data_IF_691712583283
#
_entry.id   IF_691712583283
#
_cell.length_a   1.000
_cell.length_b   1.000
_cell.length_c   1.000
_cell.angle_alpha   90.00
_cell.angle_beta   90.00
_cell.angle_gamma   90.00
#
_symmetry.space_group_name_H-M   'P 1'
#
loop_
_entity.id
_entity.type
_entity.pdbx_description
1 polymer ?
#
# COMPACT_ATOMS: atom_id res chain seq x y z
N UNK A 1 -3.36 -14.34 31.32
CA UNK A 1 -4.33 -13.25 30.56
C UNK A 1 -2.52 -13.53 29.62
N UNK A 2 -3.14 -13.73 28.24
CA UNK A 2 -1.50 -13.58 27.04
C UNK A 2 -1.27 -12.34 27.03
N UNK A 3 -0.35 -11.88 27.05
CA UNK A 3 0.80 -10.56 26.36
C UNK A 3 0.13 -10.18 25.13
N UNK A 4 -0.11 -9.13 24.74
CA UNK A 4 -0.09 -8.53 23.34
C UNK A 4 0.80 -8.46 22.32
N UNK A 5 2.36 -8.86 22.98
CA UNK A 5 3.36 -9.23 22.53
C UNK A 5 2.87 -10.45 21.58
N UNK A 6 2.43 -11.96 22.47
CA UNK A 6 2.54 -12.84 22.27
C UNK A 6 1.46 -13.40 21.05
N UNK A 7 0.24 -12.60 21.03
CA UNK A 7 -0.53 -12.35 19.87
C UNK A 7 -0.33 -11.31 18.67
N UNK A 8 0.40 -10.39 18.99
CA UNK A 8 1.03 -9.75 17.83
C UNK A 8 2.21 -10.97 17.10
N UNK A 9 2.70 -11.28 17.37
CA UNK A 9 3.49 -12.45 16.93
C UNK A 9 2.92 -13.62 15.78
N UNK A 10 1.82 -14.40 16.54
CA UNK A 10 1.03 -15.02 15.56
C UNK A 10 0.62 -14.38 14.86
N UNK A 11 0.06 -13.05 14.76
CA UNK A 11 -1.02 -12.51 14.12
C UNK A 11 -0.56 -11.48 13.09
N UNK A 12 0.47 -10.80 13.38
CA UNK A 12 1.37 -9.87 12.65
C UNK A 12 0.95 -10.03 10.61
N UNK A 13 1.09 -10.99 10.33
CA UNK A 13 0.82 -11.32 8.99
C UNK A 13 -0.53 -11.37 8.63
N UNK A 14 -1.81 -11.26 9.39
CA UNK A 14 -3.01 -10.48 8.91
C UNK A 14 -2.80 -9.21 8.55
N UNK A 15 -2.38 -8.76 9.47
CA UNK A 15 -2.13 -7.04 8.95
C UNK A 15 -1.63 -6.96 7.77
N UNK A 16 -0.61 -7.58 7.44
CA UNK A 16 -0.37 -7.85 6.12
C UNK A 16 -0.89 -8.01 4.93
N UNK A 17 -1.88 -9.17 5.07
CA UNK A 17 -2.52 -9.80 4.59
C UNK A 17 -3.84 -8.95 4.31
N UNK A 18 -4.36 -8.17 5.37
CA UNK A 18 -5.28 -7.09 4.91
C UNK A 18 -5.10 -5.95 3.84
N UNK A 19 -3.91 -5.20 4.08
CA UNK A 19 -3.57 -4.51 3.17
C UNK A 19 -3.32 -4.73 2.10
N UNK A 20 -2.45 -6.10 1.83
CA UNK A 20 -2.83 -6.10 0.40
C UNK A 20 -3.83 -6.44 -0.24
N UNK A 21 -4.97 -6.94 0.65
CA UNK A 21 -6.31 -7.29 -0.04
C UNK A 21 -7.48 -6.28 -0.44
N UNK A 22 -6.82 -4.93 0.67
CA UNK A 22 -7.25 -3.22 0.58
C UNK A 22 -6.32 -2.69 -0.48
N UNK A 23 -5.39 -3.17 -1.47
CA UNK A 23 -4.36 -2.78 -1.95
C UNK A 23 -3.83 -1.36 -1.01
N UNK A 24 -3.77 -1.36 0.30
CA UNK A 24 -3.04 -0.26 0.28
C UNK A 24 -1.11 -0.62 0.07
N UNK A 25 -1.54 0.99 -0.66
CA UNK A 25 0.19 0.88 -1.23
C UNK A 25 0.82 2.67 -0.88
N UNK A 26 -0.04 3.03 -0.18
CA UNK A 26 0.42 4.76 0.11
C UNK A 26 0.16 4.23 2.09
N UNK A 27 1.11 5.31 2.93
CA UNK A 27 0.91 5.77 4.06
C UNK A 27 0.81 3.79 4.78
N UNK A 28 2.12 3.40 3.93
CA UNK A 28 2.34 2.01 4.92
C UNK A 28 2.50 1.84 6.38
N UNK A 29 3.22 2.60 6.79
CA UNK A 29 3.40 2.88 8.50
C UNK A 29 2.37 3.17 9.23
N UNK A 30 1.53 3.66 8.94
CA UNK A 30 0.47 4.58 9.50
C UNK A 30 -0.96 3.48 9.46
N UNK A 31 -1.14 2.98 8.52
CA UNK A 31 -1.63 1.37 7.82
C UNK A 31 -1.38 0.46 9.05
N UNK A 32 -0.01 0.22 8.80
CA UNK A 32 0.16 -0.90 9.35
C UNK A 32 0.06 -0.95 11.61
N UNK A 33 0.34 0.64 11.88
CA UNK A 33 0.18 0.88 13.20
C UNK A 33 -1.12 0.56 13.23
N UNK A 34 -2.31 1.51 12.37
CA UNK A 34 -3.86 1.28 12.39
C UNK A 34 -4.28 -0.49 12.54
N UNK A 35 -3.87 -1.40 11.88
CA UNK A 35 -3.59 -2.89 11.87
C UNK A 35 -3.38 -2.99 13.52
N UNK A 36 -2.46 -3.15 13.86
CA UNK A 36 -2.10 -3.33 14.99
C UNK A 36 -2.90 -2.73 16.39
N UNK A 37 -3.20 -1.62 16.11
CA UNK A 37 -4.52 -1.23 17.15
C UNK A 37 -5.59 -1.79 17.12
N UNK A 38 -6.08 -1.93 15.87
CA UNK A 38 -7.49 -2.87 15.83
C UNK A 38 -7.28 -4.42 16.25
N UNK A 39 -6.44 -4.73 15.95
CA UNK A 39 -5.71 -6.38 16.37
C UNK A 39 -5.83 -6.28 18.10
N UNK A 40 -5.67 -5.36 18.94
CA UNK A 40 -5.36 -5.36 20.36
C UNK A 40 -6.42 -4.84 20.40
N UNK A 41 -7.44 -4.14 19.48
CA UNK A 41 -8.91 -4.00 19.76
C UNK A 41 -9.79 -4.95 19.88
N UNK A 42 -9.59 -6.38 18.87
CA UNK A 42 -10.13 -7.74 18.91
C UNK A 42 -9.38 -8.29 19.66
N UNK A 43 -8.44 -8.15 20.31
CA UNK A 43 -8.36 -8.90 21.86
C UNK A 43 -9.13 -8.60 22.65
N UNK A 44 -9.39 -7.32 22.92
CA UNK A 44 -10.06 -6.98 24.18
C UNK A 44 -11.59 -7.33 23.61
N UNK A 45 -12.23 -7.34 22.74
CA UNK A 45 -13.58 -7.60 22.31
C UNK A 45 -13.59 -9.06 21.80
N UNK A 46 -12.74 -9.90 21.60
CA UNK A 46 -13.23 -10.66 21.16
C UNK A 46 -13.70 -12.15 22.14
N UNK A 47 -15.40 -12.67 21.74
CA UNK A 47 -15.90 -13.63 22.11
C UNK A 47 -15.63 -14.93 21.82
N UNK A 48 -15.25 -15.96 22.33
CA UNK A 48 -15.14 -17.42 21.55
C UNK A 48 -16.25 -17.72 21.93
N UNK A 49 -17.45 -17.31 22.33
CA UNK A 49 -18.34 -18.57 22.18
C UNK A 49 -19.63 -17.95 20.50
N UNK A 50 -18.82 -16.59 19.96
CA UNK A 50 -19.39 -16.42 17.98
C UNK A 50 -18.52 -16.90 17.04
N UNK A 51 -16.92 -17.24 17.74
CA UNK A 51 -16.24 -17.17 16.15
C UNK A 51 -14.52 -17.63 16.84
N UNK A 52 -13.72 -17.99 15.67
CA UNK A 52 -12.72 -18.22 16.16
C UNK A 52 -11.28 -16.81 16.01
N UNK A 53 -10.84 -16.51 16.76
CA UNK A 53 -9.70 -15.48 16.91
C UNK A 53 -9.77 -14.48 15.38
N UNK A 54 -8.87 -15.29 14.73
CA UNK A 54 -8.49 -15.18 13.18
C UNK A 54 -9.45 -14.32 12.41
N UNK A 55 -10.69 -15.01 11.76
CA UNK A 55 -11.60 -14.18 11.26
C UNK A 55 -11.86 -12.92 11.79
N UNK A 56 -12.37 -12.88 13.11
CA UNK A 56 -12.81 -11.62 13.85
C UNK A 56 -11.74 -10.77 13.54
N UNK A 57 -10.80 -10.77 13.74
CA UNK A 57 -9.76 -9.95 14.11
C UNK A 57 -9.31 -9.48 12.78
N UNK A 58 -9.01 -10.39 11.73
CA UNK A 58 -9.00 -10.00 10.09
C UNK A 58 -9.92 -8.84 9.56
N UNK A 59 -11.30 -9.51 10.12
CA UNK A 59 -12.93 -8.51 10.19
C UNK A 59 -12.35 -7.19 10.72
N UNK A 60 -11.91 -6.72 12.04
CA UNK A 60 -11.58 -5.60 12.56
C UNK A 60 -10.83 -5.09 11.72
N UNK A 61 -9.75 -5.68 11.59
CA UNK A 61 -8.51 -4.61 11.34
C UNK A 61 -9.04 -4.60 9.62
N UNK A 62 -9.52 -4.87 8.57
CA UNK A 62 -10.45 -4.52 7.58
C UNK A 62 -11.26 -3.91 7.54
N UNK A 63 -11.86 -3.69 8.49
CA UNK A 63 -12.81 -2.39 8.92
C UNK A 63 -12.03 -0.90 9.06
N UNK A 64 -11.24 -0.87 10.78
CA UNK A 64 -10.47 0.21 10.61
C UNK A 64 -9.97 0.70 9.58
N UNK A 65 -9.33 -0.02 8.47
CA UNK A 65 -8.49 0.53 7.48
C UNK A 65 -9.29 1.28 6.84
N UNK A 66 -10.53 0.62 5.76
CA UNK A 66 -11.63 1.22 5.10
C UNK A 66 -12.27 2.36 6.09
N UNK A 67 -12.45 2.42 6.79
CA UNK A 67 -12.99 3.46 7.71
C UNK A 67 -11.62 5.05 7.36
N UNK A 68 -10.66 4.03 7.80
CA UNK A 68 -9.61 5.66 8.13
C UNK A 68 -9.45 6.19 6.29
N UNK A 69 -9.53 5.21 5.42
CA UNK A 69 -9.53 5.72 4.30
C UNK A 69 -10.43 6.21 3.39
N UNK A 70 -11.88 6.13 4.19
CA UNK A 70 -12.91 7.05 3.76
C UNK A 70 -12.90 8.35 4.83
N UNK A 71 -12.06 8.66 5.52
CA UNK A 71 -12.03 9.65 5.92
C UNK A 71 -10.89 10.44 5.23
N UNK A 72 -9.53 9.96 4.97
CA UNK A 72 -8.99 10.42 4.40
C UNK A 72 -9.40 10.85 3.04
N UNK A 73 -9.83 10.22 2.12
CA UNK A 73 -10.83 10.34 0.98
C UNK A 73 -11.73 11.65 1.11
N UNK A 74 -12.59 11.41 2.16
CA UNK A 74 -13.14 12.78 2.58
C UNK A 74 -12.51 14.41 2.68
N UNK A 75 -11.37 14.38 3.48
CA UNK A 75 -10.26 15.31 3.69
C UNK A 75 -10.11 15.43 2.51
N UNK A 76 -9.22 14.99 1.70
CA UNK A 76 -8.95 15.13 0.82
C UNK A 76 -9.76 15.89 -0.66
N UNK A 77 -10.79 15.75 -0.70
CA UNK A 77 -12.16 16.05 -1.28
C UNK A 77 -12.32 17.80 -1.24
N UNK A 78 -12.05 18.09 0.30
CA UNK A 78 -12.55 19.52 0.91
C UNK A 78 -11.27 20.24 1.02
N UNK A 79 -10.14 19.66 0.50
CA UNK A 79 -8.94 20.68 0.78
C UNK A 79 -8.95 20.87 -0.46
N UNK A 80 -9.35 20.55 -1.73
CA UNK A 80 -9.34 20.60 -2.63
C UNK A 80 -10.82 21.86 -3.44
N UNK A 81 -11.47 21.74 -2.46
CA UNK A 81 -12.57 22.98 -3.09
C UNK A 81 -12.07 24.38 -2.02
N UNK A 82 -11.50 24.56 -1.45
CA UNK A 82 -11.00 26.36 -0.55
C UNK A 82 -10.20 27.03 -1.27
N UNK A 83 -10.12 26.49 -2.22
CA UNK A 83 -8.41 26.51 -3.09
C UNK A 83 -8.83 28.11 -4.23
N UNK A 84 -9.57 28.89 -3.95
CA UNK A 84 -9.85 30.40 -4.60
C UNK A 84 -8.17 30.90 -4.20
N UNK A 85 -7.62 30.84 -3.25
CA UNK A 85 -6.32 31.80 -2.64
C UNK A 85 -5.39 30.52 -3.42
N UNK A 86 -5.23 29.73 -4.05
CA UNK A 86 -4.08 29.21 -4.87
C UNK A 86 -3.41 29.54 -6.14
N UNK A 87 -4.48 30.69 -6.80
CA UNK A 87 -3.70 31.42 -7.95
C UNK A 87 -2.08 31.83 -7.77
N UNK A 88 -2.43 32.23 -6.33
CA UNK A 88 -0.88 32.76 -6.08
C UNK A 88 0.33 31.75 -5.89
N UNK A 89 -0.23 30.46 -5.68
CA UNK A 89 0.93 29.29 -5.61
C UNK A 89 1.80 28.68 -6.50
N UNK A 90 0.54 29.08 -7.90
CA UNK A 90 0.79 28.35 -8.87
C UNK A 90 2.06 28.71 -9.60
N UNK A 91 2.57 29.67 -9.26
CA UNK A 91 4.17 30.09 -9.77
C UNK A 91 5.29 29.45 -8.80
N UNK A 92 4.88 28.43 -7.91
CA UNK A 92 5.82 27.40 -7.06
C UNK A 92 5.13 26.26 -7.46
N UNK A 93 3.93 25.80 -8.04
CA UNK A 93 3.66 24.48 -8.56
C UNK A 93 4.48 24.40 -9.45
N UNK A 94 5.65 25.29 -10.36
CA UNK A 94 6.46 24.42 -11.45
C UNK A 94 7.98 23.86 -10.92
N UNK A 95 7.72 23.42 -9.56
CA UNK A 95 8.57 22.49 -8.71
C UNK A 95 8.20 21.25 -8.07
N UNK A 96 7.02 20.78 -8.17
CA UNK A 96 5.88 19.71 -7.41
C UNK A 96 6.10 19.04 -8.10
N UNK A 97 6.05 18.71 -9.23
CA UNK A 97 6.62 17.17 -10.39
C UNK A 97 8.01 17.02 -10.49
N UNK A 98 8.80 17.16 -9.20
CA UNK A 98 9.73 16.65 -8.90
C UNK A 98 9.26 14.70 -8.96
N UNK A 99 9.42 14.12 -10.14
CA UNK A 99 9.25 12.54 -9.65
C UNK A 99 10.11 12.29 -8.42
N UNK A 100 9.42 12.29 -7.09
CA UNK A 100 9.64 11.57 -6.04
C UNK A 100 10.23 9.83 -6.43
N UNK A 101 9.69 9.18 -7.58
CA UNK A 101 10.04 7.72 -7.62
C UNK A 101 11.08 7.82 -8.77
N UNK A 102 12.01 8.93 -9.02
CA UNK A 102 13.07 8.96 -9.66
C UNK A 102 14.40 9.47 -8.70
N UNK A 103 14.15 9.73 -7.99
CA UNK A 103 14.74 10.21 -6.39
C UNK A 103 14.97 9.07 -5.93
N UNK A 104 14.48 7.84 -5.84
CA UNK A 104 15.12 6.91 -5.41
C UNK A 104 16.16 6.49 -5.92
N UNK A 105 17.16 6.47 -5.36
CA UNK A 105 18.61 5.95 -6.25
C UNK A 105 18.62 4.24 -6.59
N UNK A 106 17.65 3.55 -6.08
CA UNK A 106 18.51 2.09 -6.92
C UNK A 106 16.96 2.06 -8.02
N UNK A 107 15.73 2.91 -7.88
CA UNK A 107 14.56 2.96 -9.10
C UNK A 107 15.13 3.31 -10.36
N UNK A 108 16.21 4.35 -10.19
CA UNK A 108 16.89 5.10 -11.06
C UNK A 108 17.30 4.15 -12.25
N UNK A 109 18.14 2.98 -11.31
CA UNK A 109 18.40 1.92 -12.15
C UNK A 109 18.01 0.67 -13.41
N UNK A 110 16.56 1.13 -12.53
CA UNK A 110 15.87 0.37 -13.45
C UNK A 110 15.32 0.71 -14.84
N UNK A 111 15.25 -0.28 -15.74
CA UNK A 111 14.82 -0.19 -17.33
C UNK A 111 13.25 0.40 -17.47
N UNK A 112 13.40 1.23 -18.35
CA UNK A 112 11.87 2.42 -18.25
C UNK A 112 11.05 1.45 -18.11
N UNK A 113 10.63 0.61 -19.33
CA UNK A 113 9.95 -0.14 -19.47
C UNK A 113 9.06 -1.05 -18.16
N UNK A 114 10.09 -1.31 -17.23
CA UNK A 114 10.54 -1.95 -15.82
C UNK A 114 9.32 -0.59 -14.68
N UNK A 115 9.73 0.39 -15.16
CA UNK A 115 9.25 1.48 -14.18
C UNK A 115 7.68 1.87 -14.50
N UNK A 116 7.38 1.90 -15.48
CA UNK A 116 6.26 2.06 -16.80
C UNK A 116 5.35 0.97 -16.09
N UNK A 117 5.74 -0.36 -16.16
CA UNK A 117 5.22 -1.24 -15.18
C UNK A 117 4.97 -1.46 -13.99
N UNK A 118 6.05 -0.59 -13.09
CA UNK A 118 5.76 -0.57 -11.83
C UNK A 118 4.64 0.46 -11.73
N UNK A 119 4.67 1.39 -12.53
CA UNK A 119 3.99 2.64 -12.29
C UNK A 119 2.56 2.22 -12.50
N UNK A 120 2.13 1.42 -13.88
CA UNK A 120 0.90 0.77 -13.91
C UNK A 120 0.55 -0.14 -13.00
N UNK A 121 0.96 -0.74 -12.27
CA UNK A 121 0.83 -2.31 -11.34
C UNK A 121 0.14 -1.01 -10.32
N UNK A 122 1.26 -0.61 -9.88
CA UNK A 122 1.34 -0.03 -8.19
C UNK A 122 0.52 1.56 -8.22
N UNK A 123 0.48 2.33 -8.91
CA UNK A 123 0.11 3.59 -9.26
C UNK A 123 -1.35 3.93 -10.09
N UNK A 124 -1.43 3.11 -10.90
CA UNK A 124 -3.14 3.58 -11.81
C UNK A 124 -3.91 1.88 -11.54
N UNK A 125 -3.63 0.99 -11.13
CA UNK A 125 -4.10 -0.18 -10.33
C UNK A 125 -4.47 -0.85 -11.35
N UNK A 126 -3.89 -1.04 -12.60
CA UNK A 126 -4.04 -1.58 -13.94
C UNK A 126 -3.70 -3.23 -13.99
N UNK A 127 -5.11 -3.89 -14.43
CA UNK A 127 -4.69 -5.72 -14.32
C UNK A 127 -3.43 -5.90 -15.26
N UNK A 128 -3.14 -6.72 -14.97
CA UNK A 128 -2.11 -7.90 -15.87
C UNK A 128 -2.98 -7.60 -17.66
N UNK A 129 -4.30 -8.08 -17.65
CA UNK A 129 -4.64 -7.97 -18.96
C UNK A 129 -4.69 -6.35 -19.56
N UNK A 130 -5.23 -5.30 -18.75
CA UNK A 130 -4.75 -4.12 -19.30
C UNK A 130 -3.83 -3.85 -19.84
N UNK A 131 -2.20 -4.08 -19.07
CA UNK A 131 -1.14 -4.21 -19.29
C UNK A 131 -0.88 -4.57 -20.07
N UNK A 132 -0.99 -6.13 -20.16
CA UNK A 132 -1.02 -7.07 -21.42
C UNK A 132 -1.15 -6.03 -23.04
N UNK A 133 -2.88 -5.60 -22.99
CA UNK A 133 -3.13 -4.85 -24.21
C UNK A 133 -2.19 -3.50 -24.64
N UNK A 134 -2.06 -2.84 -23.01
CA UNK A 134 -1.01 -1.65 -23.66
C UNK A 134 0.49 -2.07 -24.13
N UNK A 135 0.96 -2.94 -23.39
CA UNK A 135 2.53 -3.77 -24.47
C UNK A 135 2.15 -4.32 -25.50
N UNK A 136 1.04 -4.62 -25.76
CA UNK A 136 0.75 -5.76 -27.18
C UNK A 136 1.25 -7.07 -26.84
N UNK A 137 0.88 -7.73 -25.60
CA UNK A 137 1.75 -8.79 -25.43
C UNK A 137 0.57 -9.80 -23.92
N UNK A 138 0.92 -10.75 -23.92
CA UNK A 138 0.33 -11.88 -23.40
C UNK A 138 0.32 -11.52 -22.13
N UNK A 139 -1.07 -11.61 -21.10
CA UNK A 139 -1.24 -11.87 -19.98
C UNK A 139 0.16 -12.34 -18.92
N UNK A 140 0.54 -13.71 -19.57
CA UNK A 140 1.52 -15.19 -18.40
C UNK A 140 2.88 -14.04 -18.88
N UNK A 141 3.12 -13.34 -20.04
CA UNK A 141 4.21 -12.80 -20.44
C UNK A 141 4.18 -11.52 -19.42
N UNK A 142 3.13 -10.46 -18.90
CA UNK A 142 3.30 -9.34 -17.94
C UNK A 142 3.55 -10.42 -16.52
N UNK A 143 2.72 -11.27 -15.89
CA UNK A 143 2.68 -11.71 -15.11
C UNK A 143 4.22 -12.48 -14.29
N UNK A 144 4.95 -13.10 -15.27
CA UNK A 144 6.32 -13.41 -15.52
C UNK A 144 7.13 -12.23 -15.62
N UNK A 145 7.41 -10.71 -16.04
CA UNK A 145 7.43 -9.80 -16.21
C UNK A 145 7.33 -9.36 -14.85
N UNK A 146 6.59 -8.87 -13.94
CA UNK A 146 6.09 -8.62 -12.03
C UNK A 146 6.63 -9.85 -11.50
N UNK A 147 6.68 -10.76 -11.56
CA UNK A 147 7.72 -11.56 -10.53
C UNK A 147 8.91 -11.46 -10.49
N UNK A 148 9.76 -11.03 -11.79
CA UNK A 148 11.09 -10.59 -12.11
C UNK A 148 11.41 -9.21 -11.58
N UNK A 149 10.36 -8.38 -11.79
CA UNK A 149 10.66 -7.41 -11.25
C UNK A 149 10.97 -7.11 -9.81
N UNK A 150 9.38 -7.81 -9.13
CA UNK A 150 9.72 -8.15 -7.90
C UNK A 150 10.49 -8.13 -6.93
N UNK A 151 11.02 -10.03 -7.75
CA UNK A 151 12.74 -10.09 -6.92
C UNK A 151 13.72 -9.23 -7.10
N UNK A 152 13.84 -8.37 -8.52
CA UNK A 152 15.04 -7.34 -8.33
C UNK A 152 14.74 -6.10 -7.76
N UNK A 153 13.47 -5.73 -7.52
CA UNK A 153 13.25 -4.62 -5.95
C UNK A 153 13.38 -5.50 -5.02
N UNK A 154 12.88 -6.64 -4.13
CA UNK A 154 13.66 -6.86 -2.89
C UNK A 154 15.02 -7.44 -3.50
N UNK A 155 15.39 -7.77 -3.81
CA UNK A 155 17.16 -8.01 -3.99
C UNK A 155 17.89 -6.44 -3.65
N UNK A 156 17.28 -5.16 -4.27
CA UNK A 156 17.87 -3.93 -4.21
C UNK A 156 17.33 -3.42 -2.87
N UNK A 157 16.51 -3.66 -2.07
CA UNK A 157 16.05 -2.85 -0.72
C UNK A 157 16.93 -3.84 0.08
N UNK A 158 17.19 -5.42 0.16
CA UNK A 158 17.96 -5.98 0.86
C UNK A 158 19.49 -5.60 0.98
N UNK A 159 20.25 -4.51 0.18
CA UNK A 159 21.72 -4.31 -0.12
C UNK A 159 21.67 -2.92 0.75
N UNK A 160 20.23 -1.93 0.30
CA UNK A 160 20.18 -0.47 1.64
C UNK A 160 20.24 -0.74 3.13
N UNK A 161 19.85 -2.01 3.31
CA UNK A 161 19.37 -1.99 4.86
C UNK A 161 21.43 -3.13 5.59
N UNK A 162 21.94 -2.89 4.69
CA UNK A 162 23.35 -3.57 5.06
C UNK A 162 24.25 -2.65 5.07
N UNK A 163 24.40 -1.60 4.56
CA UNK A 163 24.82 0.41 4.43
C UNK A 163 24.56 0.81 5.36
#
# INVERSE_FOLDING_TARGET
>A
MQSFETVYEEHEKLINQVMFHLKIYRNFDEFYQLGRIALWEAMVKFNPAKSSFEPFAFMMIKFKMLKEMSQLNHISQYESVLDETQFQLTLDVQHATKDEFNEIEWLSTLPKEEKILLKLVYFEDKTNRDIAKLFGCTEEAIKKRRQRLIKKLQRNLTFEKRG
#
